data_IF_066476406254
#
_entry.id   IF_066476406254
#
_cell.length_a   1.000
_cell.length_b   1.000
_cell.length_c   1.000
_cell.angle_alpha   90.00
_cell.angle_beta   90.00
_cell.angle_gamma   90.00
#
_symmetry.space_group_name_H-M   'P 1'
#
loop_
_entity.id
_entity.type
_entity.pdbx_description
1 polymer ?
#
# COMPACT_ATOMS: atom_id res chain seq x y z
N UNK A 1 6.87 -18.09 21.58
CA UNK A 1 7.04 -16.95 21.48
C UNK A 1 6.93 -16.76 19.98
N UNK A 2 6.15 -16.26 19.44
CA UNK A 2 6.13 -15.69 17.66
C UNK A 2 7.11 -13.71 17.83
N UNK A 3 7.92 -13.81 16.95
CA UNK A 3 8.84 -12.69 16.82
C UNK A 3 8.16 -11.32 16.58
N UNK A 4 7.77 -11.15 18.10
CA UNK A 4 7.08 -9.16 17.38
C UNK A 4 8.61 -8.30 17.60
N UNK A 5 8.86 -8.11 16.27
CA UNK A 5 10.40 -7.02 16.17
C UNK A 5 9.86 -5.67 14.49
N UNK A 6 8.80 -5.77 14.19
CA UNK A 6 8.22 -5.33 12.89
C UNK A 6 6.70 -4.74 12.96
N UNK A 7 6.41 -3.72 12.74
CA UNK A 7 5.00 -2.99 12.17
C UNK A 7 4.48 -4.63 11.41
N UNK A 8 5.40 -4.77 10.51
CA UNK A 8 4.85 -5.92 9.39
C UNK A 8 4.00 -6.89 10.02
N UNK A 9 4.83 -7.37 11.08
CA UNK A 9 4.58 -8.88 11.80
C UNK A 9 3.50 -8.88 12.26
N UNK A 10 3.23 -7.23 13.45
CA UNK A 10 2.17 -7.16 14.00
C UNK A 10 0.51 -6.92 13.03
N UNK A 11 0.55 -6.31 11.39
CA UNK A 11 -0.34 -6.72 10.82
C UNK A 11 -0.59 -7.87 10.02
N UNK A 12 0.67 -8.47 9.87
CA UNK A 12 0.26 -10.10 9.38
C UNK A 12 -0.52 -10.62 10.40
N UNK A 13 -0.49 -10.74 11.55
CA UNK A 13 -1.74 -11.03 13.25
C UNK A 13 -2.78 -10.33 12.91
N UNK A 14 -3.33 -9.01 12.83
CA UNK A 14 -4.32 -8.58 12.96
C UNK A 14 -5.11 -8.75 11.34
N UNK A 15 -4.01 -8.79 10.22
CA UNK A 15 -4.87 -9.05 9.56
C UNK A 15 -5.19 -10.51 8.91
N UNK A 16 -4.78 -11.39 9.69
CA UNK A 16 -5.08 -13.18 9.75
C UNK A 16 -6.32 -13.39 9.46
N UNK A 17 -8.03 -12.58 9.98
CA UNK A 17 -9.26 -13.16 9.60
C UNK A 17 -9.21 -12.60 8.22
N UNK A 18 -8.96 -12.09 7.83
CA UNK A 18 -8.72 -11.63 5.98
C UNK A 18 -8.28 -12.96 5.35
N UNK A 19 -7.67 -13.37 6.07
CA UNK A 19 -7.02 -15.20 5.25
C UNK A 19 -5.50 -14.99 5.25
N UNK A 20 -5.79 -15.73 3.59
CA UNK A 20 -4.09 -15.59 3.22
C UNK A 20 -3.57 -14.40 2.79
N UNK A 21 -2.91 -13.25 4.05
CA UNK A 21 -2.16 -12.14 3.88
C UNK A 21 -0.69 -12.47 3.81
N UNK A 22 -0.08 -11.94 3.21
CA UNK A 22 1.60 -11.83 2.77
C UNK A 22 2.10 -10.45 2.74
N UNK A 23 2.91 -10.00 3.56
CA UNK A 23 4.18 -8.98 3.38
C UNK A 23 4.75 -9.77 2.50
N UNK A 24 5.40 -8.43 2.13
CA UNK A 24 6.88 -8.52 1.33
C UNK A 24 7.59 -7.16 1.14
N UNK A 25 9.04 -7.01 2.10
CA UNK A 25 9.46 -6.38 2.22
C UNK A 25 10.02 -5.79 0.77
N UNK A 26 9.64 -4.14 0.58
CA UNK A 26 10.03 -3.57 -0.80
C UNK A 26 9.96 -2.15 -0.78
N UNK A 27 11.06 -1.49 -1.06
CA UNK A 27 11.90 -0.15 -0.75
C UNK A 27 11.38 0.85 0.43
N UNK A 28 12.39 0.09 0.82
CA UNK A 28 12.31 0.80 2.56
C UNK A 28 11.50 0.74 3.21
N UNK A 29 10.28 -0.31 2.81
CA UNK A 29 9.23 -1.31 3.67
C UNK A 29 8.69 -1.69 3.25
N UNK A 30 7.36 -2.06 3.32
CA UNK A 30 6.27 -3.84 3.14
C UNK A 30 5.28 -3.59 2.67
N UNK A 31 4.80 -4.25 1.78
CA UNK A 31 3.74 -4.19 0.92
C UNK A 31 3.33 -5.71 1.52
N UNK A 32 1.78 -5.04 1.53
CA UNK A 32 0.54 -6.05 2.12
C UNK A 32 -0.27 -6.21 0.91
N UNK A 33 -0.62 -7.57 0.66
CA UNK A 33 -0.86 -8.60 -0.16
C UNK A 33 -1.96 -9.84 -0.07
N UNK A 34 -2.68 -9.85 -0.47
CA UNK A 34 -3.66 -10.94 0.04
C UNK A 34 -4.15 -11.33 -1.35
N UNK A 35 -4.04 -13.44 -1.61
CA UNK A 35 -4.20 -13.88 -2.77
C UNK A 35 -3.30 -13.58 -3.85
N UNK A 36 -2.10 -12.25 -4.11
CA UNK A 36 -1.08 -11.90 -4.59
C UNK A 36 -1.73 -10.52 -5.06
N UNK A 37 -2.65 -10.48 -4.85
CA UNK A 37 -3.35 -8.83 -5.14
C UNK A 37 -2.80 -7.42 -3.95
N UNK A 38 -1.88 -6.41 -4.27
CA UNK A 38 -1.75 -5.79 -3.27
C UNK A 38 -2.57 -4.54 -3.36
N UNK A 39 -2.90 -4.28 -1.81
CA UNK A 39 -4.02 -4.00 -1.27
C UNK A 39 -3.37 -2.68 -0.29
N UNK A 40 -2.48 -3.37 0.44
CA UNK A 40 -1.81 -2.19 1.50
C UNK A 40 -0.25 -1.97 1.21
N UNK A 41 0.21 -0.93 2.04
CA UNK A 41 1.96 -0.82 1.82
C UNK A 41 1.91 -0.20 3.62
N UNK A 42 3.77 -0.31 3.83
CA UNK A 42 3.82 -0.10 5.35
C UNK A 42 5.68 0.45 4.80
N UNK A 43 5.40 1.91 5.33
CA UNK A 43 6.80 2.72 5.27
C UNK A 43 6.82 3.72 6.55
N UNK A 44 7.70 3.58 6.72
CA UNK A 44 7.89 4.14 8.28
C UNK A 44 7.12 3.78 9.31
N UNK A 45 6.77 2.57 9.74
CA UNK A 45 5.95 2.16 10.64
C UNK A 45 4.51 2.43 10.28
N UNK A 46 3.99 3.00 9.20
CA UNK A 46 2.74 3.85 8.78
C UNK A 46 2.13 2.69 8.11
N UNK A 47 0.74 2.70 8.11
CA UNK A 47 0.34 1.51 7.06
C UNK A 47 -0.79 2.37 6.41
N UNK A 48 -0.32 2.28 4.97
CA UNK A 48 -0.83 2.97 3.90
C UNK A 48 -2.14 2.60 3.17
N UNK A 49 -2.99 2.50 2.92
CA UNK A 49 -3.91 1.53 1.93
C UNK A 49 -4.77 1.99 0.84
N UNK A 50 -4.86 1.30 -0.20
CA UNK A 50 -5.44 1.76 -1.37
C UNK A 50 -6.63 2.47 -1.54
N UNK A 51 -6.11 3.46 -2.17
CA UNK A 51 -8.06 4.16 -2.52
C UNK A 51 -7.89 4.71 -3.58
N UNK A 52 -9.62 4.37 -3.94
CA UNK A 52 -9.76 4.23 -5.37
C UNK A 52 -11.47 5.86 -5.38
N UNK A 53 -11.75 6.16 -6.85
CA UNK A 53 -12.98 6.97 -6.50
C UNK A 53 -14.20 6.70 -5.75
N UNK A 54 -14.00 5.42 -5.65
CA UNK A 54 -15.25 4.77 -4.74
C UNK A 54 -14.79 5.08 -3.31
N UNK A 55 -13.66 4.30 -2.54
CA UNK A 55 -13.80 4.33 -0.85
C UNK A 55 -12.90 5.63 -0.90
N UNK A 56 -12.52 6.48 -1.39
CA UNK A 56 -11.53 7.99 -1.30
C UNK A 56 -12.34 8.32 -0.44
N UNK A 57 -13.56 9.37 -0.56
CA UNK A 57 -14.67 10.30 0.15
C UNK A 57 -14.07 9.75 1.90
N UNK A 58 -14.22 8.79 2.04
CA UNK A 58 -14.25 7.78 3.15
C UNK A 58 -13.09 8.13 4.17
N UNK A 59 -11.41 8.30 3.56
CA UNK A 59 -10.46 8.35 3.87
C UNK A 59 -10.26 10.22 3.84
N UNK A 60 -10.89 10.93 2.54
CA UNK A 60 -10.82 12.56 2.53
C UNK A 60 -11.98 12.84 3.72
N UNK A 61 -12.88 12.45 4.65
CA UNK A 61 -13.64 12.20 5.54
C UNK A 61 -13.23 12.32 6.73
N UNK A 62 -11.89 11.33 6.73
CA UNK A 62 -11.65 10.84 8.26
C UNK A 62 -9.94 11.83 8.23
N UNK A 63 -10.20 13.00 7.18
CA UNK A 63 -8.77 13.81 6.80
C UNK A 63 -7.67 12.89 7.00
N UNK A 64 -7.51 11.90 6.04
CA UNK A 64 -6.38 11.04 6.01
C UNK A 64 -5.59 11.40 5.06
N UNK A 65 -4.59 12.12 5.01
CA UNK A 65 -3.90 12.09 4.03
C UNK A 65 -3.15 11.03 3.21
N UNK A 66 -2.46 11.49 1.51
CA UNK A 66 -2.62 10.58 0.84
C UNK A 66 -1.18 10.66 0.63
N UNK A 67 -0.33 9.19 1.11
CA UNK A 67 1.12 8.95 0.78
C UNK A 67 1.29 9.63 -0.45
N UNK A 68 2.42 11.18 -0.35
CA UNK A 68 2.95 11.73 -1.09
C UNK A 68 4.47 10.95 -1.34
N UNK A 69 5.37 10.91 -2.65
CA UNK A 69 6.34 10.25 -2.31
C UNK A 69 6.95 11.28 -3.54
N UNK A 70 8.09 11.84 -3.19
CA UNK A 70 8.93 13.05 -3.72
C UNK A 70 10.11 12.19 -4.69
N UNK A 71 9.77 12.66 -5.88
CA UNK A 71 10.93 12.51 -6.99
C UNK A 71 10.94 13.78 -8.23
N UNK A 72 12.10 13.93 -8.28
CA UNK A 72 13.08 15.09 -8.96
C UNK A 72 12.28 16.32 -8.51
N UNK A 73 12.36 16.56 -6.87
CA UNK A 73 11.80 17.62 -6.29
C UNK A 73 10.34 18.01 -6.77
N UNK A 74 9.66 16.87 -7.06
CA UNK A 74 8.00 17.24 -6.52
C UNK A 74 7.44 15.94 -6.12
N UNK A 75 6.50 16.86 -5.34
CA UNK A 75 5.43 15.56 -4.60
C UNK A 75 4.92 14.87 -5.74
N UNK A 76 4.66 13.61 -5.94
CA UNK A 76 3.52 12.45 -6.09
C UNK A 76 2.66 11.97 -5.50
N UNK A 77 1.12 12.74 -5.39
CA UNK A 77 0.47 11.92 -4.39
C UNK A 77 0.37 10.83 -5.37
N UNK A 78 -0.18 9.33 -4.57
CA UNK A 78 0.18 8.03 -4.78
C UNK A 78 -1.81 8.17 -4.67
N UNK A 79 -2.20 6.83 -4.84
CA UNK A 79 -3.24 6.34 -5.18
C UNK A 79 -3.52 5.44 -3.63
N UNK A 80 -2.55 6.16 -2.62
CA UNK A 80 -2.44 5.44 -1.23
C UNK A 80 -2.52 6.26 -0.06
N UNK A 81 -3.68 6.07 1.12
CA UNK A 81 -3.69 6.95 2.04
C UNK A 81 -3.47 5.88 3.51
N UNK A 82 -3.42 7.03 4.31
CA UNK A 82 -3.07 6.38 5.79
C UNK A 82 -4.30 5.78 6.05
N UNK A 83 -3.79 4.54 7.01
CA UNK A 83 -5.16 4.39 7.94
C UNK A 83 -5.51 4.78 9.06
N UNK A 84 -6.61 4.87 9.35
CA UNK A 84 -6.76 5.81 10.31
C UNK A 84 -6.54 5.68 11.98
N UNK A 85 -5.78 7.18 12.46
CA UNK A 85 -5.14 6.59 13.96
C UNK A 85 -5.94 6.34 14.58
N UNK A 86 -5.43 5.44 15.47
CA UNK A 86 -6.37 4.38 15.91
C UNK A 86 -6.84 3.11 15.97
N UNK A 87 -6.43 2.85 14.63
CA UNK A 87 -7.02 1.76 13.66
C UNK A 87 -5.92 0.31 13.99
N UNK A 88 -5.91 0.08 15.64
CA UNK A 88 -5.02 -0.78 16.03
C UNK A 88 -5.82 -2.21 15.68
N UNK A 89 -6.56 -2.17 15.89
CA UNK A 89 -7.93 -3.51 15.89
C UNK A 89 -8.74 -4.26 14.51
N UNK A 90 -8.50 -5.21 14.86
CA UNK A 90 -8.98 -6.00 13.22
C UNK A 90 -10.40 -5.37 13.20
N UNK A 91 -11.23 -4.79 13.80
CA UNK A 91 -12.42 -4.04 13.78
C UNK A 91 -12.39 -3.14 13.28
N UNK A 92 -11.70 -1.93 13.72
CA UNK A 92 -11.60 -0.67 13.28
C UNK A 92 -10.77 -0.69 11.96
N UNK A 93 -9.85 -1.56 11.69
CA UNK A 93 -9.30 -1.75 10.48
C UNK A 93 -10.13 -2.30 9.10
N UNK A 94 -11.02 -3.57 9.34
CA UNK A 94 -11.62 -4.00 8.58
C UNK A 94 -11.95 -3.29 7.73
N UNK A 95 -13.19 -2.61 7.95
CA UNK A 95 -13.66 -1.90 6.81
C UNK A 95 -12.97 -0.62 5.81
N UNK A 96 -11.95 -0.86 6.15
CA UNK A 96 -10.99 -0.04 5.37
C UNK A 96 -10.13 -0.68 4.96
N UNK A 97 -9.34 -2.07 5.41
CA UNK A 97 -8.89 -3.18 4.57
C UNK A 97 -9.49 -4.06 3.40
N UNK A 98 -11.37 -4.28 3.84
CA UNK A 98 -11.83 -4.87 2.94
C UNK A 98 -12.61 -3.30 1.52
N UNK A 99 -12.70 -2.24 2.01
CA UNK A 99 -12.63 -1.28 1.02
C UNK A 99 -11.50 -1.21 -0.37
N UNK A 100 -10.04 -1.29 0.27
CA UNK A 100 -9.02 -1.14 -0.14
C UNK A 100 -8.58 -2.32 -1.22
N UNK A 101 -8.63 -4.03 -0.46
CA UNK A 101 -8.60 -4.78 -1.16
C UNK A 101 -10.03 -4.82 -2.83
N UNK A 102 -11.32 -4.70 -2.21
CA UNK A 102 -12.16 -4.05 -3.44
C UNK A 102 -11.43 -2.98 -4.34
N UNK A 103 -11.03 -1.98 -3.63
CA UNK A 103 -10.37 -1.10 -4.67
C UNK A 103 -9.12 -1.95 -5.69
N UNK A 104 -8.38 -2.41 -5.10
CA UNK A 104 -7.14 -3.40 -5.74
C UNK A 104 -7.55 -4.23 -6.62
N UNK A 105 -8.60 -5.04 -6.33
CA UNK A 105 -9.23 -6.22 -7.14
C UNK A 105 -9.92 -5.11 -8.42
N UNK A 106 -11.09 -4.24 -8.71
CA UNK A 106 -11.23 -3.06 -9.40
C UNK A 106 -9.83 -2.76 -10.37
N UNK A 107 -8.81 -2.30 -9.93
CA UNK A 107 -7.85 -2.25 -10.30
C UNK A 107 -6.81 -3.36 -11.23
N UNK A 108 -6.78 -4.37 -10.72
CA UNK A 108 -6.73 -5.65 -11.23
C UNK A 108 -7.06 -5.98 -12.24
N UNK A 109 -8.72 -5.83 -12.42
CA UNK A 109 -10.11 -6.01 -13.37
C UNK A 109 -10.23 -5.20 -14.08
N UNK A 110 -9.88 -3.65 -14.27
CA UNK A 110 -9.36 -2.84 -15.35
C UNK A 110 -8.24 -2.88 -15.72
N UNK A 111 -7.18 -3.66 -15.65
CA UNK A 111 -5.98 -3.75 -16.15
C UNK A 111 -5.86 -5.39 -17.01
N UNK A 112 -6.51 -4.97 -18.65
CA UNK A 112 -6.19 -6.32 -19.20
C UNK A 112 -4.70 -6.83 -19.06
N UNK A 113 -4.62 -8.55 -18.97
CA UNK A 113 -3.14 -8.79 -18.59
C UNK A 113 -2.24 -8.35 -18.76
N UNK A 114 -1.65 -7.73 -17.60
CA UNK A 114 -0.42 -7.77 -17.05
C UNK A 114 0.26 -7.72 -15.80
N UNK A 115 -0.04 -9.68 -15.06
CA UNK A 115 1.01 -9.78 -14.53
C UNK A 115 1.98 -10.31 -14.78
N UNK A 116 3.11 -9.70 -14.49
CA UNK A 116 4.53 -10.18 -14.70
C UNK A 116 4.76 -8.67 -15.41
N UNK A 117 5.94 -7.44 -15.13
CA UNK A 117 6.70 -7.08 -15.71
C UNK A 117 6.14 -5.97 -16.05
N UNK A 118 6.33 -4.38 -15.43
CA UNK A 118 6.98 -3.24 -15.95
C UNK A 118 7.49 -2.57 -14.55
N UNK A 119 8.59 -2.88 -14.22
CA UNK A 119 9.60 -1.62 -14.53
C UNK A 119 8.99 -0.21 -14.51
N UNK A 120 9.35 0.75 -13.84
CA UNK A 120 9.82 1.91 -13.87
C UNK A 120 9.97 2.83 -12.55
N UNK A 121 11.14 2.44 -11.88
CA UNK A 121 11.43 3.40 -11.63
C UNK A 121 13.01 3.58 -11.77
N UNK A 122 13.63 3.52 -13.25
CA UNK A 122 14.65 3.75 -14.06
C UNK A 122 14.25 4.01 -15.06
N UNK A 123 13.93 5.27 -15.70
CA UNK A 123 13.88 5.80 -16.48
C UNK A 123 14.14 7.00 -16.47
N UNK A 124 15.65 7.84 -17.23
CA UNK A 124 16.10 9.14 -17.28
C UNK A 124 16.92 9.81 -15.50
N UNK A 125 18.11 9.42 -15.50
CA UNK A 125 19.17 10.13 -15.37
C UNK A 125 20.30 9.83 -16.26
N UNK A 126 20.15 10.71 -17.52
CA UNK A 126 21.44 10.60 -18.32
C UNK A 126 22.72 11.21 -17.66
N UNK A 127 23.96 10.58 -17.95
CA UNK A 127 24.94 11.58 -17.90
C UNK A 127 25.80 10.83 -18.84
N UNK A 128 25.91 11.12 -20.03
CA UNK A 128 26.93 11.62 -21.32
C UNK A 128 28.01 12.27 -20.33
N UNK A 129 29.50 11.77 -20.24
CA UNK A 129 30.41 12.25 -20.33
C UNK A 129 31.58 11.27 -19.69
N UNK A 130 32.63 11.49 -21.09
CA UNK A 130 34.57 11.03 -20.26
C UNK A 130 34.79 9.92 -21.23
N UNK A 131 34.82 10.07 -22.35
CA UNK A 131 36.74 10.33 -23.10
C UNK A 131 36.35 11.51 -24.38
#
# INVERSE_FOLDING_TARGET
>A
MAKHGTFAAYLEETLAPLGNVTTRAMFGGHNIAKDGVTFGLIVDDVLYLKVDDVNKPDFVAKKLGPFTYHRDGKAMPMSYHRAPDGAEDWETLEPWVRGSLAAALRAKKASPKKTAAKKTAAKKVAKKKRA
#
